data_IF_473411934339
#
_entry.id   IF_473411934339
#
_cell.length_a   1.000
_cell.length_b   1.000
_cell.length_c   1.000
_cell.angle_alpha   90.00
_cell.angle_beta   90.00
_cell.angle_gamma   90.00
#
_symmetry.space_group_name_H-M   'P 1'
#
loop_
_entity.id
_entity.type
_entity.pdbx_description
1 polymer ?
#
# COMPACT_ATOMS: atom_id res chain seq x y z
N UNK A 1 -17.94 -1.72 22.75
CA UNK A 1 -19.14 -2.50 22.92
C UNK A 1 -18.29 -3.81 21.98
N UNK A 2 -19.39 -4.71 22.27
CA UNK A 2 -19.04 -5.72 21.47
C UNK A 2 -19.50 -6.08 19.72
N UNK A 3 -20.29 -5.22 19.34
CA UNK A 3 -20.50 -4.69 18.12
C UNK A 3 -19.77 -3.38 17.55
N UNK A 4 -18.96 -3.02 18.34
CA UNK A 4 -18.33 -1.88 18.08
C UNK A 4 -16.70 -2.72 17.16
N UNK A 5 -16.23 -3.86 18.44
CA UNK A 5 -15.21 -4.36 18.34
C UNK A 5 -15.17 -5.33 17.05
N UNK A 6 -16.76 -6.02 16.20
CA UNK A 6 -17.36 -6.64 15.17
C UNK A 6 -16.79 -5.84 14.10
N UNK A 7 -17.18 -4.73 14.01
CA UNK A 7 -16.86 -3.67 12.90
C UNK A 7 -15.46 -3.14 12.73
N UNK A 8 -14.64 -3.21 13.89
CA UNK A 8 -13.31 -2.79 13.37
C UNK A 8 -12.79 -4.20 12.54
N UNK A 9 -13.16 -5.47 13.00
CA UNK A 9 -12.27 -6.74 12.61
C UNK A 9 -12.98 -6.50 11.26
N UNK A 10 -14.69 -6.25 10.65
CA UNK A 10 -15.00 -6.26 9.34
C UNK A 10 -13.62 -4.98 8.73
N UNK A 11 -14.02 -3.70 9.37
CA UNK A 11 -12.89 -3.07 8.61
C UNK A 11 -11.39 -3.56 8.47
N UNK A 12 -10.77 -4.14 9.54
CA UNK A 12 -9.70 -4.60 9.02
C UNK A 12 -9.73 -5.82 7.75
N UNK A 13 -10.48 -6.64 7.32
CA UNK A 13 -10.40 -7.84 6.61
C UNK A 13 -10.71 -6.57 5.51
N UNK A 14 -11.60 -5.22 4.90
CA UNK A 14 -11.99 -4.68 3.84
C UNK A 14 -10.14 -3.95 3.70
N UNK A 15 -9.67 -3.70 4.84
CA UNK A 15 -8.63 -2.91 4.44
C UNK A 15 -7.50 -4.21 4.01
N UNK A 16 -7.54 -5.33 4.02
CA UNK A 16 -7.14 -6.32 3.39
C UNK A 16 -7.02 -6.60 2.05
N UNK A 17 -8.33 -6.77 1.84
CA UNK A 17 -8.20 -6.08 0.37
C UNK A 17 -8.05 -5.45 -0.34
N UNK A 18 -8.52 -4.21 -0.05
CA UNK A 18 -7.82 -3.17 -0.02
C UNK A 18 -6.35 -2.99 -0.57
N UNK A 19 -5.42 -3.27 0.09
CA UNK A 19 -4.23 -3.30 -0.15
C UNK A 19 -3.52 -4.85 -0.87
N UNK A 20 -4.40 -5.90 -1.19
CA UNK A 20 -4.18 -6.78 -2.06
C UNK A 20 -4.62 -6.18 -3.50
N UNK A 21 -5.37 -5.47 -3.57
CA UNK A 21 -5.88 -5.10 -4.65
C UNK A 21 -5.02 -3.88 -5.48
N UNK A 22 -3.88 -2.74 -4.24
CA UNK A 22 -3.64 -2.25 -4.83
C UNK A 22 -2.03 -2.97 -5.01
N UNK A 23 -1.78 -3.91 -4.04
CA UNK A 23 -0.39 -4.96 -4.57
C UNK A 23 -0.58 -5.16 -6.05
N UNK A 24 -1.81 -5.66 -6.39
CA UNK A 24 -2.00 -6.69 -7.78
C UNK A 24 -1.89 -5.43 -9.01
N UNK A 25 -2.32 -3.71 -8.68
CA UNK A 25 -2.23 -2.52 -9.32
C UNK A 25 -0.89 -2.23 -9.54
N UNK A 26 -0.05 -2.52 -8.47
CA UNK A 26 1.55 -1.79 -8.42
C UNK A 26 2.41 -2.78 -9.32
N UNK A 27 1.75 -4.66 -9.13
CA UNK A 27 2.73 -4.94 -9.90
C UNK A 27 2.66 -4.88 -11.69
N UNK A 28 0.69 -4.48 -11.53
CA UNK A 28 0.63 -4.45 -13.28
C UNK A 28 1.33 -3.10 -13.25
N UNK A 29 1.52 -1.88 -12.80
CA UNK A 29 1.76 -0.64 -13.50
C UNK A 29 3.43 -1.06 -13.64
N UNK A 30 4.10 -1.49 -12.19
CA UNK A 30 5.85 -1.69 -12.78
C UNK A 30 6.14 -2.81 -14.05
N UNK A 31 4.84 -3.90 -14.13
CA UNK A 31 5.39 -4.52 -15.23
C UNK A 31 5.27 -3.81 -16.61
N UNK A 32 4.15 -2.91 -17.06
CA UNK A 32 4.09 -3.12 -17.95
C UNK A 32 5.21 -1.28 -18.51
N UNK A 33 5.46 -0.95 -16.96
CA UNK A 33 6.59 0.46 -16.81
C UNK A 33 7.75 -0.21 -17.90
N UNK A 34 8.06 -1.38 -17.04
CA UNK A 34 9.15 -2.35 -17.54
C UNK A 34 8.86 -2.73 -19.06
N UNK A 35 8.22 -3.30 -19.98
CA UNK A 35 7.54 -3.35 -21.24
C UNK A 35 7.68 -1.77 -22.10
N UNK A 36 7.78 -0.79 -21.64
CA UNK A 36 8.14 0.32 -22.16
C UNK A 36 8.91 0.55 -22.23
N UNK A 37 10.00 0.83 -21.01
CA UNK A 37 10.84 1.08 -21.06
C UNK A 37 12.23 0.05 -21.71
N UNK A 38 11.70 -1.08 -21.73
CA UNK A 38 12.33 -2.20 -22.96
C UNK A 38 12.52 -1.75 -24.24
N UNK A 39 10.74 -0.96 -24.72
CA UNK A 39 10.95 -0.30 -26.04
C UNK A 39 11.52 0.61 -26.46
N UNK A 40 11.66 1.26 -25.18
CA UNK A 40 11.97 2.85 -25.44
C UNK A 40 13.97 2.58 -25.64
N UNK A 41 14.79 1.35 -24.81
CA UNK A 41 15.32 0.95 -24.92
C UNK A 41 16.19 0.34 -26.42
N UNK A 42 14.91 -0.51 -27.33
CA UNK A 42 15.14 -0.49 -28.46
C UNK A 42 15.51 0.52 -28.95
N UNK A 43 14.40 1.23 -29.48
CA UNK A 43 14.48 2.50 -30.53
C UNK A 43 15.66 3.77 -29.81
N UNK A 44 16.56 3.80 -28.82
CA UNK A 44 17.71 4.32 -28.12
C UNK A 44 18.57 3.34 -28.79
N UNK A 45 18.75 1.99 -29.09
CA UNK A 45 20.00 1.37 -29.71
C UNK A 45 19.70 1.85 -31.72
N UNK A 46 18.18 1.65 -31.76
CA UNK A 46 18.59 2.62 -33.29
C UNK A 46 18.94 3.84 -33.56
N UNK A 47 18.62 4.79 -32.41
CA UNK A 47 19.37 6.07 -32.44
C UNK A 47 20.64 5.87 -32.48
N UNK A 48 21.37 5.26 -30.97
CA UNK A 48 22.84 5.00 -31.28
C UNK A 48 23.49 5.13 -32.46
N UNK A 49 23.29 3.72 -33.42
CA UNK A 49 23.40 3.45 -34.70
C UNK A 49 23.60 4.48 -35.68
N UNK A 50 22.37 5.00 -35.96
CA UNK A 50 21.73 5.74 -36.49
C UNK A 50 22.71 7.32 -36.45
N UNK A 51 23.22 7.91 -35.26
CA UNK A 51 23.59 8.84 -34.62
C UNK A 51 25.46 8.36 -34.99
N UNK A 52 25.68 7.29 -34.76
CA UNK A 52 27.34 6.65 -35.13
C UNK A 52 27.53 6.69 -36.68
N UNK A 53 26.93 6.33 -37.35
CA UNK A 53 26.92 6.20 -38.84
C UNK A 53 26.97 7.53 -39.60
N UNK A 54 25.50 8.96 -38.75
CA UNK A 54 25.78 10.10 -39.07
C UNK A 54 27.53 10.84 -39.13
N UNK A 55 27.95 10.52 -37.40
CA UNK A 55 29.14 11.10 -37.21
C UNK A 55 30.38 10.37 -38.03
N UNK A 56 30.14 9.16 -38.42
CA UNK A 56 31.12 8.40 -39.00
C UNK A 56 31.41 9.11 -40.55
N UNK A 57 30.30 9.28 -41.18
CA UNK A 57 29.92 10.01 -42.54
C UNK A 57 30.52 11.41 -42.87
N UNK A 58 30.12 12.06 -41.90
CA UNK A 58 30.57 13.85 -41.25
C UNK A 58 31.66 13.75 -41.06
N UNK A 59 32.95 12.67 -40.67
CA UNK A 59 34.18 12.73 -40.08
C UNK A 59 35.08 12.42 -41.74
N UNK A 60 34.48 11.47 -42.25
CA UNK A 60 34.79 10.81 -43.73
C UNK A 60 34.95 11.84 -44.83
N UNK A 61 33.43 12.70 -44.75
CA UNK A 61 33.38 13.97 -45.56
C UNK A 61 34.35 15.38 -45.36
N UNK A 62 34.71 15.45 -44.35
CA UNK A 62 35.66 16.29 -43.45
C UNK A 62 36.84 15.91 -44.22
N UNK A 63 37.43 14.59 -44.19
CA UNK A 63 38.96 14.38 -44.34
C UNK A 63 39.01 14.28 -45.99
N UNK A 64 37.77 14.22 -46.61
CA UNK A 64 37.61 14.43 -48.45
C UNK A 64 37.73 15.28 -48.48
N UNK A 65 37.82 16.77 -47.70
CA UNK A 65 37.57 18.08 -48.22
C UNK A 65 36.24 18.35 -49.23
N UNK A 66 35.14 17.78 -48.64
CA UNK A 66 34.02 17.76 -49.21
C UNK A 66 33.16 19.14 -48.06
N UNK A 67 33.62 20.45 -48.33
CA UNK A 67 32.54 21.50 -47.80
C UNK A 67 32.03 20.83 -45.99
N UNK A 68 32.75 20.11 -45.13
CA UNK A 68 32.38 20.03 -44.19
C UNK A 68 32.69 20.73 -42.95
N UNK A 69 32.37 21.70 -42.76
CA UNK A 69 33.33 22.53 -41.35
C UNK A 69 33.83 21.33 -39.91
N UNK A 70 34.69 21.62 -39.33
CA UNK A 70 35.03 20.63 -37.85
C UNK A 70 33.79 21.07 -36.94
N UNK A 71 32.84 21.95 -36.48
CA UNK A 71 31.75 22.22 -36.03
C UNK A 71 31.24 21.16 -36.50
N UNK A 72 30.54 20.97 -37.27
CA UNK A 72 29.35 19.98 -38.16
C UNK A 72 29.81 18.29 -37.30
N UNK A 73 30.80 18.32 -37.68
CA UNK A 73 31.40 17.26 -36.62
C UNK A 73 31.41 16.78 -35.53
N UNK A 74 31.69 17.62 -34.62
CA UNK A 74 31.70 17.88 -33.30
C UNK A 74 29.91 17.94 -33.14
N UNK A 75 29.90 18.69 -33.98
CA UNK A 75 27.77 18.53 -33.58
C UNK A 75 27.30 17.14 -33.60
N UNK A 76 27.87 16.76 -34.37
CA UNK A 76 27.36 14.90 -34.58
C UNK A 76 27.84 14.26 -33.74
N UNK A 77 28.94 14.30 -33.22
CA UNK A 77 29.73 13.77 -32.20
C UNK A 77 29.03 13.89 -30.81
N UNK A 78 28.90 15.01 -30.64
CA UNK A 78 28.16 15.63 -29.07
C UNK A 78 26.31 14.65 -29.04
N UNK A 79 26.22 14.72 -30.34
CA UNK A 79 24.73 13.80 -30.36
C UNK A 79 24.59 12.62 -30.07
N UNK A 80 25.93 11.79 -30.75
CA UNK A 80 25.92 10.15 -30.66
C UNK A 80 26.31 10.22 -29.14
N UNK A 81 27.46 11.01 -28.15
CA UNK A 81 27.49 10.95 -26.58
C UNK A 81 26.06 11.22 -26.07
N UNK A 82 24.94 12.11 -26.59
CA UNK A 82 24.13 12.21 -25.75
C UNK A 82 22.89 11.04 -25.90
N UNK A 83 23.25 10.53 -26.73
CA UNK A 83 22.19 9.29 -27.46
C UNK A 83 22.96 8.41 -26.33
N UNK A 84 23.92 7.79 -26.24
CA UNK A 84 24.57 7.26 -24.82
C UNK A 84 24.63 7.60 -23.73
N UNK A 85 24.45 8.58 -23.14
CA UNK A 85 24.29 8.98 -22.16
C UNK A 85 22.57 8.42 -21.22
N UNK A 86 21.52 8.57 -22.76
CA UNK A 86 19.94 8.22 -22.30
C UNK A 86 20.27 6.42 -22.20
N UNK A 87 20.94 5.88 -23.25
CA UNK A 87 20.91 4.85 -23.28
C UNK A 87 21.47 4.33 -21.34
N UNK A 88 22.33 5.01 -20.88
CA UNK A 88 22.94 4.33 -19.88
C UNK A 88 21.79 4.63 -18.83
N UNK A 89 20.55 5.68 -18.58
CA UNK A 89 19.76 6.16 -18.11
C UNK A 89 18.74 5.01 -18.24
N UNK A 90 18.29 4.92 -19.20
CA UNK A 90 16.94 3.94 -19.62
C UNK A 90 17.94 2.25 -19.03
N UNK A 91 18.68 1.98 -18.91
CA UNK A 91 19.68 1.12 -17.74
C UNK A 91 19.34 1.27 -16.86
N UNK A 92 19.97 2.43 -16.13
CA UNK A 92 19.31 2.84 -14.52
C UNK A 92 17.92 2.45 -14.49
N UNK A 93 17.44 3.04 -15.14
CA UNK A 93 15.07 2.90 -14.63
C UNK A 93 15.42 1.45 -14.76
N UNK A 94 15.56 0.52 -15.71
CA UNK A 94 15.29 -0.76 -15.57
C UNK A 94 15.53 -1.12 -14.47
N UNK A 95 16.91 -1.21 -14.09
CA UNK A 95 17.29 -2.02 -13.14
C UNK A 95 16.44 -2.09 -11.91
N UNK A 96 16.30 -0.37 -11.72
CA UNK A 96 15.36 0.39 -10.49
C UNK A 96 13.78 -0.02 -10.27
N UNK A 97 13.35 -0.79 -11.50
CA UNK A 97 12.16 -0.64 -11.52
C UNK A 97 12.10 -2.53 -11.41
N UNK A 98 12.81 -3.01 -12.19
CA UNK A 98 13.10 -4.57 -11.42
C UNK A 98 13.23 -4.95 -9.86
N UNK A 99 14.09 -4.09 -9.75
CA UNK A 99 14.54 -4.00 -7.84
C UNK A 99 13.09 -3.77 -6.99
N UNK A 100 12.52 -2.77 -7.70
CA UNK A 100 11.19 -2.22 -7.10
C UNK A 100 10.05 -3.28 -7.11
N UNK A 101 9.90 -3.82 -8.09
CA UNK A 101 8.79 -4.78 -8.61
C UNK A 101 9.80 -6.30 -7.89
N UNK A 102 10.70 -6.62 -8.05
CA UNK A 102 11.13 -7.81 -6.53
C UNK A 102 10.59 -7.49 -5.15
N UNK A 103 11.16 -6.31 -4.81
CA UNK A 103 10.61 -6.07 -3.58
C UNK A 103 9.15 -6.50 -3.03
N UNK A 104 8.51 -5.82 -4.01
CA UNK A 104 6.77 -5.45 -4.09
C UNK A 104 6.32 -7.17 -3.89
N UNK A 105 7.33 -8.21 -4.71
CA UNK A 105 6.63 -9.60 -4.55
C UNK A 105 7.33 -10.17 -3.53
N UNK A 106 8.10 -9.71 -2.83
CA UNK A 106 9.08 -10.43 -1.62
C UNK A 106 10.11 -10.95 -2.48
N UNK A 107 11.10 -10.66 -3.62
CA UNK A 107 12.05 -11.70 -3.90
C UNK A 107 13.23 -10.59 -3.80
N UNK A 108 14.41 -11.38 -3.75
CA UNK A 108 15.53 -10.66 -3.87
C UNK A 108 15.19 -10.43 -5.26
N UNK A 109 16.40 -9.13 -5.55
CA UNK A 109 16.61 -8.08 -6.44
C UNK A 109 17.12 -9.10 -7.60
N UNK A 110 16.83 -9.36 -8.71
CA UNK A 110 16.71 -10.46 -10.03
C UNK A 110 16.28 -9.90 -11.39
N UNK A 111 16.45 -10.04 -12.09
CA UNK A 111 15.93 -10.16 -13.68
C UNK A 111 15.09 -10.43 -13.69
N UNK A 112 13.74 -9.76 -14.62
CA UNK A 112 12.45 -10.52 -14.20
C UNK A 112 12.05 -10.43 -15.99
N UNK A 113 11.97 -12.05 -16.21
CA UNK A 113 11.25 -12.54 -17.66
C UNK A 113 10.37 -11.71 -18.16
N UNK A 114 10.04 -11.39 -19.47
CA UNK A 114 8.57 -10.62 -19.68
C UNK A 114 8.75 -10.85 -20.94
N UNK A 115 7.08 -10.06 -21.39
CA UNK A 115 6.84 -10.42 -22.73
C UNK A 115 7.51 -9.29 -23.74
N UNK A 116 6.92 -8.80 -24.74
CA UNK A 116 7.10 -7.70 -25.32
C UNK A 116 5.95 -7.03 -25.55
N UNK A 117 6.14 -4.96 -25.23
CA UNK A 117 5.41 -4.49 -25.34
C UNK A 117 3.97 -4.65 -26.91
N UNK A 118 4.88 -4.96 -27.98
CA UNK A 118 4.25 -5.40 -29.35
C UNK A 118 3.52 -6.40 -29.49
N UNK A 119 3.22 -7.47 -28.35
CA UNK A 119 2.79 -8.63 -28.43
C UNK A 119 1.27 -7.95 -27.30
N UNK A 120 1.15 -7.25 -26.98
CA UNK A 120 0.14 -6.49 -25.71
C UNK A 120 -0.86 -6.29 -26.73
N UNK A 121 -2.49 -6.93 -26.52
CA UNK A 121 -3.88 -7.05 -26.94
C UNK A 121 -4.67 -5.81 -25.73
N UNK A 122 -4.70 -4.68 -26.12
CA UNK A 122 -5.97 -3.53 -25.80
C UNK A 122 -7.34 -3.98 -26.00
N UNK A 123 -7.99 -3.98 -25.03
CA UNK A 123 -9.50 -4.75 -24.84
C UNK A 123 -10.02 -3.26 -25.66
N UNK A 124 -10.61 -3.35 -27.28
CA UNK A 124 -10.92 -2.66 -28.13
C UNK A 124 -11.96 -2.04 -27.99
N UNK A 125 -12.86 -2.36 -26.95
CA UNK A 125 -14.24 -1.57 -25.80
C UNK A 125 -14.02 -1.61 -24.33
N UNK A 126 -14.37 -0.46 -24.08
CA UNK A 126 -14.82 -0.30 -22.48
C UNK A 126 -16.28 -0.26 -22.39
N UNK A 127 -16.87 -1.02 -21.40
CA UNK A 127 -17.58 -0.69 -21.09
C UNK A 127 -18.27 0.41 -19.86
N UNK A 128 -18.16 1.64 -20.65
CA UNK A 128 -18.35 2.80 -20.39
C UNK A 128 -20.03 3.18 -19.11
N UNK A 129 -19.99 2.88 -17.79
CA UNK A 129 -21.03 2.60 -16.66
C UNK A 129 -20.91 1.52 -15.70
N UNK A 130 -20.26 1.91 -14.59
CA UNK A 130 -20.19 1.00 -13.52
C UNK A 130 -21.83 1.18 -12.69
N UNK A 131 -22.39 0.16 -13.07
CA UNK A 131 -23.32 -0.24 -11.83
C UNK A 131 -23.39 0.45 -10.66
N UNK A 132 -24.04 1.18 -9.77
CA UNK A 132 -24.10 1.31 -8.08
C UNK A 132 -23.69 -0.07 -7.47
N UNK A 133 -24.44 -1.34 -7.61
CA UNK A 133 -24.03 -2.53 -7.23
C UNK A 133 -22.50 -2.95 -6.96
N UNK A 134 -21.65 -2.34 -7.86
CA UNK A 134 -20.28 -2.55 -8.16
C UNK A 134 -19.90 -1.28 -7.28
N UNK A 135 -20.27 -0.66 -6.87
CA UNK A 135 -19.95 0.28 -5.52
C UNK A 135 -20.10 -0.64 -4.43
N UNK A 136 -20.60 -0.94 -3.89
CA UNK A 136 -20.40 -2.14 -2.84
C UNK A 136 -19.46 -3.26 -3.25
N UNK A 137 -18.90 -3.52 -3.74
CA UNK A 137 -17.78 -4.25 -3.93
C UNK A 137 -16.22 -3.52 -3.73
N UNK A 138 -16.38 -2.11 -3.86
CA UNK A 138 -15.37 -1.95 -3.10
C UNK A 138 -14.87 -1.78 -2.31
N UNK A 139 -13.81 -2.05 -2.11
CA UNK A 139 -13.39 -2.46 -0.30
C UNK A 139 -13.04 -0.94 0.36
N UNK A 140 -12.72 -0.06 -0.26
CA UNK A 140 -12.28 1.51 0.31
C UNK A 140 -14.10 2.00 0.73
N UNK A 141 -15.50 1.73 0.24
CA UNK A 141 -16.58 2.77 0.07
C UNK A 141 -16.82 1.44 1.40
N UNK A 142 -16.80 0.37 1.70
CA UNK A 142 -17.24 -0.51 2.37
C UNK A 142 -16.45 -0.20 3.78
N UNK A 143 -14.98 0.25 3.80
CA UNK A 143 -14.49 0.40 4.50
C UNK A 143 -14.69 1.72 5.71
N UNK A 144 -15.52 2.32 4.72
CA UNK A 144 -15.71 3.74 5.29
C UNK A 144 -17.33 3.95 5.69
N UNK A 145 -17.59 2.91 5.30
CA UNK A 145 -19.21 2.42 5.72
C UNK A 145 -19.15 1.73 7.09
N UNK A 146 -18.01 1.29 7.43
CA UNK A 146 -17.71 0.72 8.93
C UNK A 146 -17.07 1.30 9.85
N UNK A 147 -15.90 2.26 8.99
CA UNK A 147 -15.90 3.58 9.63
C UNK A 147 -17.04 4.42 10.62
N UNK A 148 -18.24 4.70 9.59
CA UNK A 148 -19.41 5.10 10.26
C UNK A 148 -19.91 4.44 11.23
N UNK A 149 -20.33 3.30 11.00
CA UNK A 149 -21.23 2.41 11.61
C UNK A 149 -20.14 2.21 13.34
N UNK A 150 -18.62 2.59 13.22
CA UNK A 150 -17.70 2.53 14.23
C UNK A 150 -18.33 3.58 15.13
N UNK A 151 -18.32 4.87 14.74
CA UNK A 151 -18.74 6.52 15.05
C UNK A 151 -20.14 5.98 15.50
N UNK A 152 -21.24 5.63 15.38
CA UNK A 152 -22.02 5.59 15.51
C UNK A 152 -22.47 4.23 16.81
N UNK A 153 -21.84 3.40 16.87
CA UNK A 153 -21.14 2.34 18.06
C UNK A 153 -20.75 3.05 19.11
N UNK A 154 -19.21 4.16 19.02
CA UNK A 154 -18.63 5.22 20.02
C UNK A 154 -19.97 5.93 20.61
N UNK A 155 -21.21 6.51 19.73
CA UNK A 155 -21.50 7.24 20.51
C UNK A 155 -22.97 6.44 21.03
N UNK A 156 -23.05 5.39 20.93
CA UNK A 156 -23.97 4.85 21.62
C UNK A 156 -23.29 4.13 22.99
N UNK A 157 -21.77 3.82 22.62
CA UNK A 157 -21.14 3.51 24.27
C UNK A 157 -21.33 4.55 25.26
N UNK A 158 -20.86 5.96 24.67
CA UNK A 158 -20.85 7.11 25.33
C UNK A 158 -22.27 7.83 26.13
N UNK A 159 -23.63 7.47 24.80
CA UNK A 159 -24.41 7.22 25.89
C UNK A 159 -25.00 6.54 26.81
N UNK A 160 -24.57 5.50 26.96
CA UNK A 160 -24.45 4.26 27.58
C UNK A 160 -23.89 4.44 29.53
N UNK A 161 -23.09 5.48 29.29
CA UNK A 161 -22.50 6.16 30.49
C UNK A 161 -23.13 6.70 31.59
N UNK A 162 -24.46 7.05 30.80
CA UNK A 162 -25.51 7.78 31.52
C UNK A 162 -26.68 7.36 32.62
N UNK A 163 -26.35 5.81 32.24
CA UNK A 163 -26.94 4.45 32.33
C UNK A 163 -26.40 3.86 34.01
N UNK A 164 -27.34 3.34 34.66
CA UNK A 164 -26.22 2.36 35.72
C UNK A 164 -25.23 1.68 35.46
N UNK A 165 -24.11 1.07 36.03
CA UNK A 165 -23.28 0.27 35.79
C UNK A 165 -23.99 -1.00 37.18
N UNK A 166 -24.39 -2.36 36.67
CA UNK A 166 -24.00 -3.35 37.31
C UNK A 166 -22.59 -3.86 37.44
N UNK A 167 -22.35 -4.02 38.28
CA UNK A 167 -20.41 -4.44 38.25
C UNK A 167 -20.62 -5.46 39.36
N UNK A 168 -20.46 -7.11 38.63
CA UNK A 168 -20.60 -8.27 39.59
C UNK A 168 -18.83 -8.39 39.64
N UNK A 169 -18.35 -8.93 40.96
CA UNK A 169 -16.78 -9.31 41.15
C UNK A 169 -16.93 -10.37 41.93
N UNK A 170 -16.02 -11.44 41.54
CA UNK A 170 -16.03 -12.30 42.23
C UNK A 170 -14.51 -12.39 42.96
N UNK A 171 -14.35 -12.91 43.62
CA UNK A 171 -13.03 -13.62 44.48
C UNK A 171 -12.59 -14.93 44.87
N UNK A 172 -11.98 -15.72 44.78
CA UNK A 172 -12.00 -16.57 45.60
C UNK A 172 -9.65 -16.25 46.56
N UNK A 173 -10.01 -16.28 47.37
CA UNK A 173 -9.28 -16.10 48.16
C UNK A 173 -8.34 -17.63 48.91
N UNK A 174 -7.66 -18.54 48.94
CA UNK A 174 -6.78 -19.36 49.60
C UNK A 174 -6.33 -18.95 50.34
N UNK A 175 -6.90 -19.14 51.69
CA UNK A 175 -5.90 -18.71 53.00
C UNK A 175 -5.46 -20.40 54.06
N UNK A 176 -4.41 -19.98 53.91
CA UNK A 176 -3.34 -21.25 55.10
C UNK A 176 -2.46 -20.10 55.96
N UNK A 177 -3.28 -20.52 57.24
CA UNK A 177 -2.66 -19.80 58.68
C UNK A 177 -1.34 -20.33 59.09
N UNK A 178 -1.08 -21.41 58.38
CA UNK A 178 0.19 -22.58 59.07
C UNK A 178 1.23 -22.38 58.74
N UNK A 179 1.79 -21.72 57.95
CA UNK A 179 3.50 -21.38 57.21
C UNK A 179 4.01 -22.70 56.59
N UNK A 180 3.78 -23.87 56.60
CA UNK A 180 3.49 -24.96 55.78
C UNK A 180 2.95 -25.42 54.85
N UNK A 181 3.61 -24.93 53.64
CA UNK A 181 2.95 -26.01 52.38
C UNK A 181 1.67 -26.47 52.03
N UNK A 182 1.27 -26.32 51.02
CA UNK A 182 -0.14 -26.67 50.44
C UNK A 182 -0.47 -27.92 50.61
N UNK A 183 -0.12 -28.92 52.03
CA UNK A 183 -0.49 -29.85 52.36
C UNK A 183 -1.86 -29.91 53.35
N UNK A 184 -2.26 -28.89 53.70
CA UNK A 184 -3.59 -28.28 54.67
C UNK A 184 -4.33 -27.76 53.87
N UNK A 185 -5.53 -28.23 53.46
CA UNK A 185 -6.26 -27.15 52.58
C UNK A 185 -6.79 -26.14 53.96
N UNK A 186 -6.58 -25.39 53.47
CA UNK A 186 -6.81 -24.03 54.43
C UNK A 186 -8.52 -23.56 53.75
N UNK A 187 -8.91 -22.89 54.44
CA UNK A 187 -10.48 -22.39 54.08
C UNK A 187 -10.08 -21.64 52.74
N UNK A 188 -11.07 -22.37 51.55
CA UNK A 188 -11.29 -21.95 50.69
C UNK A 188 -12.19 -20.64 50.70
N UNK A 189 -12.01 -19.06 50.58
CA UNK A 189 -12.86 -17.94 50.64
C UNK A 189 -13.41 -17.88 49.16
N UNK A 190 -14.48 -17.66 48.87
CA UNK A 190 -15.25 -16.95 47.96
C UNK A 190 -16.34 -15.94 48.34
N UNK A 191 -16.13 -15.04 47.49
CA UNK A 191 -17.11 -13.89 47.82
C UNK A 191 -17.10 -12.59 46.69
N UNK A 192 -18.70 -12.96 46.30
CA UNK A 192 -19.30 -12.36 45.44
C UNK A 192 -19.96 -11.03 45.69
N UNK A 193 -19.71 -9.87 45.28
CA UNK A 193 -19.93 -8.85 45.31
C UNK A 193 -20.66 -8.32 44.29
N UNK A 194 -21.95 -7.66 44.11
CA UNK A 194 -22.85 -7.42 42.78
C UNK A 194 -22.83 -5.37 43.40
N UNK A 195 -22.64 -4.86 42.72
CA UNK A 195 -22.52 -3.21 43.20
C UNK A 195 -23.42 -2.80 41.71
N UNK A 196 -23.93 -1.57 42.16
CA UNK A 196 -24.91 -0.84 40.91
C UNK A 196 -24.22 0.81 41.57
N UNK A 197 -23.27 1.21 40.21
CA UNK A 197 -22.94 2.53 40.41
C UNK A 197 -23.63 3.03 39.34
N UNK A 198 -24.41 4.54 39.81
CA UNK A 198 -24.88 5.60 38.60
C UNK A 198 -24.18 6.39 39.00
N UNK A 199 -23.10 7.44 37.75
CA UNK A 199 -22.79 8.78 38.03
C UNK A 199 -24.08 9.66 37.92
N UNK A 200 -24.00 10.47 38.89
CA UNK A 200 -25.19 11.93 39.15
C UNK A 200 -24.23 13.59 38.62
N UNK A 201 -23.36 13.38 38.88
CA UNK A 201 -22.32 14.29 38.91
C UNK A 201 -20.70 14.22 38.27
N UNK A 202 -19.84 14.77 37.30
CA UNK A 202 -19.18 15.02 37.04
C UNK A 202 -18.30 15.59 35.95
N UNK A 203 -18.61 16.71 36.85
CA UNK A 203 -18.00 18.03 36.13
C UNK A 203 -18.30 18.41 35.00
N UNK A 204 -19.46 17.97 34.36
CA UNK A 204 -19.45 17.99 32.30
C UNK A 204 -18.71 16.54 31.81
N UNK A 205 -17.83 16.01 32.56
CA UNK A 205 -16.81 15.00 31.94
C UNK A 205 -17.90 14.04 30.30
N UNK A 206 -19.08 13.81 30.99
CA UNK A 206 -20.45 12.40 30.16
C UNK A 206 -20.67 13.43 28.94
N UNK A 207 -21.07 14.64 29.01
CA UNK A 207 -21.33 15.54 28.69
C UNK A 207 -20.42 16.08 27.02
N UNK A 208 -19.38 16.27 27.74
CA UNK A 208 -18.49 16.57 27.03
C UNK A 208 -17.51 15.30 25.97
N UNK A 209 -17.69 14.23 26.85
CA UNK A 209 -17.44 13.02 26.03
C UNK A 209 -18.55 12.06 25.15
N UNK A 210 -19.42 12.55 25.27
CA UNK A 210 -20.83 12.75 24.55
C UNK A 210 -20.68 13.74 23.24
N UNK A 211 -20.39 14.81 23.13
CA UNK A 211 -19.94 15.79 22.12
C UNK A 211 -18.97 15.20 21.33
N UNK A 212 -17.99 14.80 22.08
CA UNK A 212 -16.14 14.23 21.00
C UNK A 212 -16.74 12.95 20.49
N UNK A 213 -17.26 12.10 20.91
CA UNK A 213 -17.63 10.65 20.52
C UNK A 213 -18.36 10.74 18.98
#
# INVERSE_FOLDING_TARGET
>A
SKRAAQVVLLQSKDYQVAVRAKVIAGVANMYYTLLMLDKQMQLVDDMEQLTKDTWEIMKLRKDAAVGVRSVAVQSAEANYYSVLVQKTDIRRQIRETENSLSLLIGQQAQAITRGKMDDQLLPTSFSTGVGLRLLNNRADVHAAEMKLAQCFYNVQTARSRFYPALNISGSGTYTNSGGRGIVNPGSLLWRAVGSLTQPIFQNGKLVAGLKVA
#
